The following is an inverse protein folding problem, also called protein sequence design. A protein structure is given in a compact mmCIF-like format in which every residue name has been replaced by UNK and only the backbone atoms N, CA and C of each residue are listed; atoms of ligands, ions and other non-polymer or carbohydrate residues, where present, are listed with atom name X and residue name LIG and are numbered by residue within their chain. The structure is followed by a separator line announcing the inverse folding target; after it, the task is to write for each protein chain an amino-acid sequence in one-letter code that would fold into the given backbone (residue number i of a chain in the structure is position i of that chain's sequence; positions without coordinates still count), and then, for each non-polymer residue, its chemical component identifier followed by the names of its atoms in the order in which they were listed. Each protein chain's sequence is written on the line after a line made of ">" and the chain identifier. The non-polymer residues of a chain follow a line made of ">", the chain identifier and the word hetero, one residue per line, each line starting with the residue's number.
data_IF_215309469091
#
_entry.id   IF_215309469091
#
_cell.length_a   1.000
_cell.length_b   1.000
_cell.length_c   1.000
_cell.angle_alpha   90.00
_cell.angle_beta   90.00
_cell.angle_gamma   90.00
#
_symmetry.space_group_name_H-M   'P 1'
#
loop_
_entity.id
_entity.type
_entity.pdbx_description
1 polymer ?
#
# COMPACT_ATOMS: atom_id res chain seq x y z
N UNK A 1 -0.49 24.85 19.77
CA UNK A 1 -1.82 24.92 20.13
C UNK A 1 -2.24 23.66 20.19
N UNK A 2 -2.81 23.06 21.08
CA UNK A 2 -3.90 21.98 21.31
C UNK A 2 -4.85 21.19 20.54
N UNK A 3 -4.82 20.06 19.91
CA UNK A 3 -5.92 19.83 19.09
C UNK A 3 -6.20 18.99 20.31
N UNK A 4 -8.00 19.43 20.98
CA UNK A 4 -8.49 18.93 21.86
C UNK A 4 -9.29 18.43 20.64
N UNK A 5 -9.44 16.56 20.32
CA UNK A 5 -10.48 15.85 19.89
C UNK A 5 -11.21 16.46 20.89
N UNK A 6 -12.62 17.03 20.60
CA UNK A 6 -13.96 16.88 21.18
C UNK A 6 -14.18 15.37 20.57
N UNK A 7 -14.53 14.63 20.98
CA UNK A 7 -15.44 13.17 20.99
C UNK A 7 -17.03 14.11 20.84
N UNK A 8 -17.08 14.26 19.04
CA UNK A 8 -18.12 14.52 18.63
C UNK A 8 -19.79 13.67 19.11
N UNK A 9 -20.13 13.82 19.88
CA UNK A 9 -21.48 13.36 19.98
C UNK A 9 -21.90 12.85 19.08
N UNK A 10 -22.17 11.72 18.40
CA UNK A 10 -23.35 11.52 16.70
C UNK A 10 -24.59 10.98 17.15
N UNK A 11 -24.74 10.48 18.35
CA UNK A 11 -25.71 10.33 18.96
C UNK A 11 -27.12 11.01 18.37
N UNK A 12 -27.33 11.98 18.63
CA UNK A 12 -28.74 13.03 18.60
C UNK A 12 -28.45 13.90 17.07
N UNK A 13 -27.66 13.61 16.10
CA UNK A 13 -27.54 14.47 14.96
C UNK A 13 -28.37 13.43 13.92
N UNK A 14 -28.67 14.07 12.66
CA UNK A 14 -29.33 13.94 11.73
C UNK A 14 -28.07 13.65 10.87
N UNK A 15 -27.76 12.10 10.56
CA UNK A 15 -26.51 11.89 9.33
C UNK A 15 -27.18 12.03 8.19
N UNK A 16 -26.19 12.63 7.38
CA UNK A 16 -26.40 11.83 5.52
C UNK A 16 -25.65 10.98 5.44
N UNK A 17 -26.19 9.78 4.16
CA UNK A 17 -25.24 8.25 3.93
C UNK A 17 -24.56 9.20 3.05
N UNK A 18 -23.67 9.58 2.77
CA UNK A 18 -22.46 9.89 2.06
C UNK A 18 -21.13 10.06 2.05
N UNK A 19 -20.49 9.73 0.95
CA UNK A 19 -19.20 9.66 1.45
C UNK A 19 -18.46 10.58 2.18
N UNK A 20 -18.86 12.02 2.02
CA UNK A 20 -18.14 12.89 2.76
C UNK A 20 -18.83 13.08 4.48
N UNK A 21 -19.85 12.21 4.52
CA UNK A 21 -20.89 12.26 6.46
C UNK A 21 -19.91 11.48 7.19
N UNK A 22 -20.21 11.63 7.87
CA UNK A 22 -19.45 11.02 9.77
C UNK A 22 -19.66 9.88 9.89
N UNK A 23 -20.81 9.04 9.09
CA UNK A 23 -20.78 7.98 8.99
C UNK A 23 -19.45 6.96 7.87
N UNK A 24 -18.75 7.46 7.35
CA UNK A 24 -18.15 6.50 6.79
C UNK A 24 -16.44 7.43 7.06
N UNK A 25 -16.86 8.13 8.19
CA UNK A 25 -15.24 8.57 8.77
C UNK A 25 -14.14 7.71 9.02
N UNK A 26 -14.42 6.33 10.20
CA UNK A 26 -13.85 5.12 10.44
C UNK A 26 -13.22 4.73 8.41
N UNK A 27 -13.92 4.58 8.29
CA UNK A 27 -13.40 3.89 6.61
C UNK A 27 -12.44 4.60 6.02
N UNK A 28 -12.62 5.81 5.58
CA UNK A 28 -11.57 7.13 4.96
C UNK A 28 -10.97 7.14 5.90
N UNK A 29 -10.59 7.05 7.38
CA UNK A 29 -9.26 7.19 8.35
C UNK A 29 -8.30 6.13 7.85
N UNK A 30 -8.99 4.69 7.69
CA UNK A 30 -8.17 3.46 7.79
C UNK A 30 -8.24 3.29 6.14
N UNK A 31 -8.34 3.80 5.13
CA UNK A 31 -8.26 3.87 3.56
C UNK A 31 -7.04 5.15 3.44
N UNK A 32 -7.01 6.15 4.08
CA UNK A 32 -5.74 7.39 4.29
C UNK A 32 -4.72 6.48 5.10
N UNK A 33 -4.94 6.36 6.07
CA UNK A 33 -3.46 4.96 6.22
C UNK A 33 -3.05 4.29 5.58
N UNK A 34 -3.56 3.35 4.88
CA UNK A 34 -2.93 2.47 3.84
C UNK A 34 -2.49 2.91 2.39
N UNK A 35 -3.31 4.19 2.15
CA UNK A 35 -2.32 4.81 0.84
C UNK A 35 -1.37 5.57 1.57
N UNK A 36 -1.22 6.24 2.69
CA UNK A 36 -0.23 6.48 2.72
C UNK A 36 1.33 5.28 3.17
N UNK A 37 0.75 4.52 3.87
CA UNK A 37 1.77 3.30 3.69
C UNK A 37 2.42 2.67 2.64
N UNK A 38 1.16 2.27 1.79
CA UNK A 38 1.58 1.85 0.28
C UNK A 38 2.46 3.13 -0.74
N UNK A 39 2.31 4.05 -0.60
CA UNK A 39 2.76 5.53 -1.32
C UNK A 39 4.26 5.65 -0.46
N UNK A 40 4.56 5.29 0.60
CA UNK A 40 5.43 5.09 1.51
C UNK A 40 6.33 4.05 0.91
N UNK A 41 5.97 2.61 0.77
CA UNK A 41 6.74 1.61 0.11
C UNK A 41 6.90 1.72 -1.01
N UNK A 42 6.32 2.09 -1.87
CA UNK A 42 6.87 2.92 -3.38
C UNK A 42 7.76 3.31 -3.56
N UNK A 43 8.04 4.51 -2.41
CA UNK A 43 8.46 5.42 -2.70
C UNK A 43 10.31 5.28 -2.34
N UNK A 44 10.46 4.77 -1.23
CA UNK A 44 11.70 3.91 -0.47
C UNK A 44 12.25 3.05 -1.57
N UNK A 45 11.39 2.25 -2.72
CA UNK A 45 12.13 1.55 -3.41
C UNK A 45 11.86 -0.11 -3.06
N UNK A 46 10.80 -0.14 -1.96
CA UNK A 46 11.03 -1.24 -1.24
C UNK A 46 10.10 -2.33 -2.19
N UNK A 47 9.20 -1.65 -2.81
CA UNK A 47 8.39 -2.69 -3.85
C UNK A 47 7.96 -1.53 -5.49
N UNK A 48 8.06 -2.22 -6.40
CA UNK A 48 7.45 -1.49 -7.87
C UNK A 48 6.79 -0.96 -7.82
N UNK A 49 5.26 -0.83 -7.47
CA UNK A 49 3.87 -1.01 -7.51
C UNK A 49 3.02 -1.10 -6.24
N UNK A 50 1.80 -0.49 -6.15
CA UNK A 50 0.90 -0.99 -4.93
C UNK A 50 -0.22 -0.82 -5.69
N UNK A 51 -1.26 -2.15 -5.31
CA UNK A 51 -2.56 -1.89 -5.03
C UNK A 51 -3.23 -1.92 -3.62
N UNK A 52 -4.70 -1.11 -4.22
CA UNK A 52 -5.60 -1.06 -2.71
C UNK A 52 -6.61 -1.62 -3.42
N UNK A 53 -7.27 -2.51 -2.74
CA UNK A 53 -8.97 -2.54 -2.90
C UNK A 53 -9.66 -2.56 -1.37
N UNK A 54 -10.86 -2.08 -1.97
CA UNK A 54 -11.74 -1.42 -1.01
C UNK A 54 -13.24 -2.12 -0.86
N UNK A 55 -13.47 -3.22 -0.17
CA UNK A 55 -14.94 -3.33 0.41
C UNK A 55 -15.62 -3.14 0.88
N UNK A 56 -17.05 -2.68 0.80
CA UNK A 56 -17.86 -1.96 1.40
C UNK A 56 -19.22 -2.79 1.38
N UNK A 57 -19.42 -3.50 2.61
CA UNK A 57 -20.91 -4.21 2.63
C UNK A 57 -21.79 -3.52 3.55
N UNK A 58 -22.96 -3.07 2.77
CA UNK A 58 -24.32 -2.36 3.26
C UNK A 58 -25.04 -2.96 3.99
N UNK A 59 -25.75 -2.99 4.92
CA UNK A 59 -26.64 -4.22 5.51
C UNK A 59 -27.77 -2.93 5.94
N UNK A 60 -29.08 -3.13 5.95
CA UNK A 60 -29.98 -2.57 6.95
C UNK A 60 -30.64 -4.07 7.70
N UNK A 61 -30.75 -3.87 8.79
CA UNK A 61 -31.06 -5.05 9.81
C UNK A 61 -31.92 -4.26 10.52
N UNK A 62 -33.30 -5.06 11.14
CA UNK A 62 -34.33 -4.59 12.13
C UNK A 62 -33.86 -5.27 13.30
N UNK A 63 -33.86 -3.88 14.17
CA UNK A 63 -34.02 -4.09 15.65
C UNK A 63 -34.61 -3.32 16.44
N UNK A 64 -34.30 -3.76 17.92
CA UNK A 64 -36.13 -2.73 18.83
C UNK A 64 -35.44 -2.17 20.16
N UNK A 65 -35.63 -1.17 20.42
CA UNK A 65 -35.41 -0.82 22.03
C UNK A 65 -36.44 -0.99 22.71
N UNK A 66 -35.95 -1.03 24.10
CA UNK A 66 -37.01 -0.88 24.87
C UNK A 66 -36.94 0.57 25.26
N UNK A 67 -38.27 1.71 25.29
CA UNK A 67 -38.60 2.34 25.52
C UNK A 67 -39.68 2.49 26.92
N UNK A 68 -39.09 3.33 27.86
CA UNK A 68 -40.49 3.65 29.05
C UNK A 68 -41.55 4.91 28.57
N UNK A 69 -42.92 3.60 28.90
CA UNK A 69 -43.83 4.27 28.65
C UNK A 69 -44.95 4.13 30.09
N UNK A 70 -45.95 4.70 29.51
CA UNK A 70 -46.84 4.62 31.02
C UNK A 70 -48.29 3.85 30.32
N UNK A 71 -48.57 2.90 31.63
CA UNK A 71 -50.18 2.36 31.05
C UNK A 71 -51.08 3.12 31.64
N UNK A 72 -52.42 3.27 31.15
CA UNK A 72 -53.74 3.75 31.07
C UNK A 72 -53.54 3.74 32.97
N UNK A 73 -53.02 3.24 33.93
CA UNK A 73 -53.33 2.79 34.98
C UNK A 73 -52.14 4.14 35.44
N UNK A 74 -51.16 4.71 35.29
CA UNK A 74 -49.70 5.01 35.53
C UNK A 74 -48.68 4.82 36.02
N UNK A 75 -48.40 3.52 35.95
CA UNK A 75 -47.59 2.57 36.11
C UNK A 75 -46.49 2.67 34.36
N UNK A 76 -45.53 2.06 34.93
CA UNK A 76 -44.26 2.63 34.04
C UNK A 76 -44.12 1.19 33.68
N UNK A 77 -44.34 1.03 32.06
CA UNK A 77 -43.86 -0.41 31.27
C UNK A 77 -42.93 0.01 30.38
N UNK A 78 -42.50 -1.15 29.78
CA UNK A 78 -41.54 -1.26 28.66
C UNK A 78 -41.97 -1.81 27.39
N UNK A 79 -42.03 -0.50 26.84
CA UNK A 79 -43.03 -0.72 25.50
C UNK A 79 -41.90 -0.80 24.64
N UNK A 80 -41.86 -1.64 23.25
CA UNK A 80 -40.90 -2.48 22.56
C UNK A 80 -41.03 -1.43 20.60
N UNK A 81 -39.78 -0.44 20.98
CA UNK A 81 -39.75 0.09 19.50
C UNK A 81 -38.82 -0.35 18.68
N UNK A 82 -39.45 -0.93 17.48
CA UNK A 82 -38.73 -1.36 16.14
C UNK A 82 -37.97 -0.36 15.43
N UNK A 83 -37.16 -0.35 14.57
CA UNK A 83 -36.52 0.52 13.91
C UNK A 83 -35.11 -0.42 12.97
N UNK A 84 -35.60 0.13 11.55
CA UNK A 84 -34.48 -0.46 10.94
C UNK A 84 -32.86 0.65 11.30
N UNK A 85 -31.76 -0.46 11.65
CA UNK A 85 -30.45 -0.24 11.68
C UNK A 85 -29.63 -0.66 10.52
N UNK A 86 -29.27 0.78 10.46
CA UNK A 86 -27.80 0.44 9.15
C UNK A 86 -26.96 -0.07 9.62
N UNK A 87 -25.98 -1.03 9.29
CA UNK A 87 -24.76 -2.10 9.85
C UNK A 87 -23.82 -1.58 8.07
N UNK A 88 -23.08 -1.10 8.24
CA UNK A 88 -21.69 -0.84 6.75
C UNK A 88 -20.65 -1.32 8.02
N UNK A 89 -20.18 -1.91 6.73
CA UNK A 89 -18.67 -2.91 6.85
C UNK A 89 -17.92 -2.75 5.88
N UNK A 90 -16.41 -2.48 6.44
CA UNK A 90 -15.51 -1.81 5.45
C UNK A 90 -14.44 -3.07 5.44
N UNK A 91 -13.85 -3.27 4.73
CA UNK A 91 -12.51 -4.09 4.32
C UNK A 91 -11.37 -3.45 3.35
N UNK A 92 -10.38 -3.29 3.92
CA UNK A 92 -9.44 -2.64 2.98
C UNK A 92 -8.70 -3.69 3.08
N UNK A 93 -7.50 -3.86 1.71
CA UNK A 93 -6.85 -5.48 1.83
C UNK A 93 -5.79 -4.21 0.48
N UNK A 94 -4.25 -4.57 0.79
CA UNK A 94 -3.37 -4.10 0.25
C UNK A 94 -2.70 -4.91 -0.77
N UNK A 95 -1.87 -4.65 -1.37
CA UNK A 95 -1.02 -5.65 -2.12
C UNK A 95 0.37 -4.93 -3.10
N UNK A 96 1.89 -5.92 -2.74
CA UNK A 96 2.80 -4.63 -3.11
C UNK A 96 3.69 -5.55 -4.01
N UNK A 97 3.97 -5.25 -5.16
CA UNK A 97 4.53 -6.20 -5.93
C UNK A 97 6.01 -5.90 -6.38
N UNK A 98 7.32 -6.70 -5.88
CA UNK A 98 8.70 -6.38 -6.10
C UNK A 98 8.70 -6.27 -7.58
N UNK A 99 9.92 -5.44 -8.02
CA UNK A 99 10.70 -5.28 -9.47
C UNK A 99 11.65 -6.09 -8.99
N UNK A 100 12.53 -7.47 -9.61
CA UNK A 100 13.49 -7.54 -9.89
C UNK A 100 14.27 -6.75 -11.10
N UNK A 101 15.23 -5.57 -11.07
CA UNK A 101 15.97 -5.60 -12.17
C UNK A 101 17.29 -5.76 -12.22
N UNK A 102 17.46 -6.95 -12.64
CA UNK A 102 19.59 -6.90 -13.11
C UNK A 102 19.52 -6.62 -14.17
N UNK A 103 20.28 -5.72 -14.25
CA UNK A 103 21.48 -5.38 -15.63
C UNK A 103 22.82 -5.02 -15.47
N UNK A 104 23.25 -6.25 -16.28
CA UNK A 104 24.73 -5.99 -16.27
C UNK A 104 24.92 -5.65 -17.47
N UNK A 105 25.90 -4.76 -17.65
CA UNK A 105 26.46 -4.43 -19.00
C UNK A 105 28.72 -4.64 -19.01
N UNK A 106 28.60 -4.79 -19.80
CA UNK A 106 30.39 -5.56 -19.89
C UNK A 106 30.76 -4.66 -21.03
N UNK A 107 31.26 -3.31 -20.70
CA UNK A 107 31.73 -2.45 -22.03
C UNK A 107 33.40 -2.04 -21.60
N UNK A 108 34.25 -2.50 -22.26
CA UNK A 108 35.24 -1.95 -21.62
C UNK A 108 36.09 -2.10 -23.39
N UNK A 109 37.31 -0.73 -23.43
CA UNK A 109 37.88 -1.20 -24.88
C UNK A 109 38.90 -2.33 -24.74
N UNK A 110 38.17 -3.15 -24.89
CA UNK A 110 39.10 -4.74 -24.64
C UNK A 110 38.61 -5.56 -25.61
N UNK A 111 39.35 -6.62 -26.46
CA UNK A 111 39.15 -7.35 -27.72
C UNK A 111 38.76 -8.08 -26.97
N UNK A 112 37.58 -9.37 -28.21
CA UNK A 112 37.11 -10.85 -27.49
C UNK A 112 38.19 -11.74 -28.76
N UNK A 113 38.84 -11.99 -28.04
CA UNK A 113 40.07 -12.97 -28.83
C UNK A 113 39.84 -14.61 -28.85
N UNK A 114 39.75 -15.67 -29.07
CA UNK A 114 39.43 -17.25 -29.04
C UNK A 114 41.23 -17.76 -28.35
N UNK A 115 41.12 -18.75 -27.21
CA UNK A 115 42.16 -18.94 -27.10
C UNK A 115 42.32 -20.07 -27.20
N UNK A 116 42.97 -21.26 -27.95
CA UNK A 116 43.54 -22.11 -28.87
C UNK A 116 44.27 -22.88 -27.38
N UNK A 117 44.45 -22.40 -26.48
CA UNK A 117 45.08 -23.28 -25.74
C UNK A 117 44.44 -23.58 -24.35
N UNK A 118 43.05 -22.82 -24.33
CA UNK A 118 41.89 -22.96 -23.07
C UNK A 118 40.37 -23.50 -24.13
N UNK A 119 40.65 -23.27 -24.98
CA UNK A 119 39.36 -23.51 -26.17
C UNK A 119 38.40 -22.46 -25.71
N UNK A 120 38.80 -21.39 -24.81
CA UNK A 120 37.72 -20.30 -25.05
C UNK A 120 37.92 -19.27 -25.22
N UNK A 121 36.67 -18.39 -25.59
CA UNK A 121 36.92 -16.30 -25.94
C UNK A 121 37.15 -16.58 -24.52
N UNK A 122 38.00 -15.38 -24.77
CA UNK A 122 39.16 -14.10 -23.40
C UNK A 122 39.06 -12.87 -23.91
N UNK A 123 38.76 -12.06 -22.93
CA UNK A 123 38.91 -10.52 -23.53
C UNK A 123 40.13 -9.77 -22.63
N UNK A 124 40.78 -9.00 -23.73
CA UNK A 124 42.32 -8.60 -23.50
C UNK A 124 42.44 -7.12 -24.08
N UNK A 125 43.49 -6.24 -23.00
CA UNK A 125 43.56 -5.45 -23.42
C UNK A 125 43.53 -4.94 -24.99
N UNK A 126 43.73 -3.63 -26.03
CA UNK A 126 43.27 -3.19 -27.28
C UNK A 126 45.37 -2.67 -27.35
N UNK A 127 45.86 -3.71 -28.12
CA UNK A 127 47.17 -3.00 -28.36
C UNK A 127 47.64 -2.07 -29.23
N UNK A 128 47.89 -0.85 -28.36
CA UNK A 128 48.24 0.29 -29.42
C UNK A 128 49.31 0.49 -30.39
N UNK A 129 49.35 0.18 -31.43
CA UNK A 129 50.64 -0.36 -32.42
C UNK A 129 51.44 0.74 -32.20
N UNK A 130 51.42 2.22 -31.85
CA UNK A 130 52.21 2.98 -31.32
C UNK A 130 53.15 3.20 -29.88
N UNK A 131 52.67 1.83 -29.15
CA UNK A 131 54.04 0.88 -28.06
C UNK A 131 54.85 0.18 -28.61
N UNK A 132 56.09 0.95 -28.46
CA UNK A 132 56.97 0.14 -28.56
C UNK A 132 57.05 -1.21 -28.01
N UNK A 133 57.48 -2.32 -29.02
CA UNK A 133 57.74 -3.76 -28.75
C UNK A 133 58.40 -3.71 -27.32
N UNK A 134 59.10 -3.58 -26.98
CA UNK A 134 59.47 -3.21 -25.62
C UNK A 134 58.88 -3.18 -24.72
N UNK A 135 57.30 -2.24 -24.44
CA UNK A 135 56.58 -2.59 -23.55
C UNK A 135 55.66 -3.65 -23.11
N UNK A 136 55.47 -4.49 -24.47
CA UNK A 136 54.96 -5.72 -24.24
C UNK A 136 54.66 -6.68 -23.53
N UNK A 137 56.25 -7.09 -23.36
CA UNK A 137 57.28 -8.14 -22.74
C UNK A 137 57.17 -7.82 -20.82
N UNK A 138 56.64 -7.09 -20.38
CA UNK A 138 56.64 -6.74 -19.09
C UNK A 138 55.56 -6.74 -18.32
N UNK A 139 54.16 -7.05 -18.93
CA UNK A 139 53.12 -7.19 -18.47
C UNK A 139 52.62 -8.66 -18.42
N UNK A 140 53.62 -10.06 -18.46
CA UNK A 140 53.59 -11.17 -18.51
C UNK A 140 54.10 -11.57 -17.14
N UNK A 141 54.35 -11.26 -16.60
CA UNK A 141 55.00 -11.68 -14.70
C UNK A 141 54.04 -11.30 -13.77
#
# INVERSE_FOLDING_TARGET
>A
MGKTSELVDLSKRVLSIDIDSPVFNAMLTDLNEEIQRVIKSVYNGEFASGEISLKLELKIREAYKEIPATDDYGNIINDKYEYKKPNFEHKITSTLKKQYNSKGCYDENKEVVWDDINGKYVVQPLINPQMNFMDINKNRE
#
